data_IF_812359085462
#
_entry.id   IF_812359085462
#
_cell.length_a   1.000
_cell.length_b   1.000
_cell.length_c   1.000
_cell.angle_alpha   90.00
_cell.angle_beta   90.00
_cell.angle_gamma   90.00
#
_symmetry.space_group_name_H-M   'P 1'
#
loop_
_entity.id
_entity.type
_entity.pdbx_description
1 polymer ?
#
# COMPACT_ATOMS: atom_id res chain seq x y z
N UNK A 1 7.91 8.35 9.02
CA UNK A 1 7.88 6.72 8.52
C UNK A 1 6.87 6.30 9.67
N UNK A 2 5.52 6.14 9.61
CA UNK A 2 4.47 5.45 10.15
C UNK A 2 4.80 4.29 10.82
N UNK A 3 5.40 3.93 12.35
CA UNK A 3 5.80 2.16 12.43
C UNK A 3 4.33 1.37 12.90
N UNK A 4 3.65 1.81 11.97
CA UNK A 4 1.72 1.14 12.67
C UNK A 4 2.40 -0.22 11.55
N UNK A 5 2.10 -1.35 12.97
CA UNK A 5 2.38 -2.98 12.81
C UNK A 5 0.72 -3.20 11.99
N UNK A 6 1.52 -3.67 11.01
CA UNK A 6 0.24 -4.64 10.36
C UNK A 6 -0.91 -4.97 10.72
N UNK A 7 -1.08 -5.43 11.51
CA UNK A 7 -1.72 -5.79 12.51
C UNK A 7 -3.24 -4.27 12.77
N UNK A 8 -2.68 -3.36 13.22
CA UNK A 8 -2.89 -1.89 13.33
C UNK A 8 -3.44 -1.09 11.98
N UNK A 9 -3.09 -1.81 10.95
CA UNK A 9 -3.50 -1.10 9.63
C UNK A 9 -4.49 -2.05 9.12
N UNK A 10 -4.54 -3.15 9.41
CA UNK A 10 -5.54 -4.06 9.00
C UNK A 10 -7.03 -4.04 9.61
N UNK A 11 -6.84 -3.27 11.27
CA UNK A 11 -8.30 -2.95 11.53
C UNK A 11 -8.46 -1.39 11.62
N UNK A 12 -7.30 -0.38 11.31
CA UNK A 12 -8.29 0.30 10.67
C UNK A 12 -8.82 0.60 9.12
N UNK A 13 -8.54 -0.61 8.71
CA UNK A 13 -9.33 -0.79 6.95
C UNK A 13 -10.89 -1.64 7.49
N UNK A 14 -11.29 -1.95 8.86
CA UNK A 14 -12.67 -2.45 8.68
C UNK A 14 -11.76 -4.11 9.33
N UNK A 15 -11.26 -4.50 9.87
CA UNK A 15 -10.64 -5.28 10.82
C UNK A 15 -10.32 -6.47 9.80
N UNK A 16 -9.34 -6.03 8.89
CA UNK A 16 -9.36 -7.20 7.62
C UNK A 16 -8.14 -7.37 8.05
N UNK A 17 -7.93 -9.00 7.67
CA UNK A 17 -7.34 -9.73 8.54
C UNK A 17 -5.55 -9.29 8.07
N UNK A 18 -4.89 -9.51 8.73
CA UNK A 18 -3.80 -8.99 7.96
C UNK A 18 -2.59 -9.65 7.32
N UNK A 19 -3.20 -10.57 6.51
CA UNK A 19 -3.23 -11.65 5.60
C UNK A 19 -3.41 -10.92 4.27
N UNK A 20 -4.39 -10.08 4.43
CA UNK A 20 -5.47 -9.46 3.58
C UNK A 20 -4.30 -8.24 3.10
N UNK A 21 -3.85 -7.73 4.01
CA UNK A 21 -2.67 -6.51 3.95
C UNK A 21 -1.65 -6.60 3.25
N UNK A 22 -0.87 -8.05 3.74
CA UNK A 22 0.13 -9.04 2.91
C UNK A 22 -0.14 -8.95 1.54
N UNK A 23 -1.26 -9.40 1.05
CA UNK A 23 -1.60 -9.49 -0.15
C UNK A 23 -1.73 -8.45 -1.05
N UNK A 24 -2.06 -7.44 -0.39
CA UNK A 24 -2.67 -6.10 -1.35
C UNK A 24 -1.35 -5.28 -1.14
N UNK A 25 -0.23 -5.40 -0.26
CA UNK A 25 1.42 -4.83 -0.45
C UNK A 25 1.76 -5.37 -1.66
N UNK A 26 1.92 -7.16 -1.62
CA UNK A 26 2.39 -7.39 -2.98
C UNK A 26 1.96 -7.30 -4.22
N UNK A 27 0.50 -6.58 -4.37
CA UNK A 27 -0.51 -6.78 -5.39
C UNK A 27 -0.04 -5.33 -6.24
N UNK A 28 0.28 -4.54 -5.20
CA UNK A 28 0.58 -2.85 -5.62
C UNK A 28 1.95 -3.30 -6.25
N UNK A 29 2.99 -3.51 -5.46
CA UNK A 29 4.21 -3.91 -5.79
C UNK A 29 4.10 -4.27 -7.57
N UNK A 30 3.47 -5.75 -7.63
CA UNK A 30 3.52 -6.10 -9.05
C UNK A 30 2.74 -5.10 -10.11
N UNK A 31 1.25 -4.26 -9.77
CA UNK A 31 0.96 -3.45 -10.40
C UNK A 31 1.84 -2.22 -10.29
N UNK A 32 3.07 -1.74 -10.06
CA UNK A 32 3.63 -1.03 -9.99
C UNK A 32 4.97 -1.17 -11.08
N UNK A 33 5.35 -2.72 -11.24
CA UNK A 33 6.57 -3.25 -12.00
C UNK A 33 5.51 -3.34 -13.60
N UNK A 34 3.79 -3.70 -13.32
CA UNK A 34 3.92 -4.13 -14.99
C UNK A 34 2.51 -2.48 -15.63
N UNK A 35 2.20 -1.86 -14.88
CA UNK A 35 1.82 -0.48 -15.55
C UNK A 35 2.56 0.47 -14.79
N UNK A 36 2.85 1.37 -15.88
CA UNK A 36 3.43 2.81 -16.18
C UNK A 36 2.63 3.91 -15.25
N UNK A 37 1.47 3.73 -15.73
CA UNK A 37 0.55 4.93 -15.14
C UNK A 37 0.35 4.38 -13.56
N UNK A 38 0.78 3.18 -12.69
CA UNK A 38 0.53 3.20 -11.40
C UNK A 38 1.93 3.59 -10.79
N UNK A 39 2.99 3.47 -11.87
CA UNK A 39 4.10 4.14 -11.25
C UNK A 39 4.06 5.75 -11.23
N UNK A 40 3.56 6.51 -12.17
CA UNK A 40 3.38 7.56 -11.76
C UNK A 40 2.72 8.32 -11.10
N UNK A 41 1.57 7.45 -10.76
CA UNK A 41 0.10 7.81 -9.45
C UNK A 41 1.03 7.34 -8.42
N UNK A 42 2.01 6.62 -7.93
CA UNK A 42 2.81 6.63 -6.86
C UNK A 42 4.09 7.46 -6.85
N UNK A 43 4.63 7.77 -7.79
CA UNK A 43 5.62 9.06 -7.33
C UNK A 43 4.93 10.55 -7.26
N UNK A 44 4.01 10.49 -8.09
CA UNK A 44 2.75 12.20 -7.66
C UNK A 44 2.46 11.70 -6.21
N UNK A 45 1.57 10.60 -5.17
CA UNK A 45 1.37 10.74 -4.31
C UNK A 45 2.25 10.80 -3.17
N UNK A 46 3.36 9.98 -3.51
CA UNK A 46 4.67 10.18 -2.35
C UNK A 46 5.50 11.72 -2.65
N UNK A 47 5.24 12.58 -3.78
CA UNK A 47 5.98 14.25 -3.83
C UNK A 47 4.77 14.95 -3.02
N UNK A 48 3.39 14.23 -3.08
CA UNK A 48 2.42 15.48 -2.36
C UNK A 48 2.62 15.46 -0.96
N UNK A 49 3.36 13.63 -0.30
CA UNK A 49 3.19 14.05 1.37
C UNK A 49 4.61 14.08 1.95
N UNK A 50 5.64 14.32 0.54
CA UNK A 50 6.41 14.78 0.87
C UNK A 50 6.75 16.34 1.42
#
# INVERSE_FOLDING_TARGET
MTSHSLPQVGDAFGGRDHTTMLHACKRIKELRDSEQRMTEDYSNLLRKMA
#
